data_IF_556200003333
#
_entry.id   IF_556200003333
#
_cell.length_a   1.000
_cell.length_b   1.000
_cell.length_c   1.000
_cell.angle_alpha   90.00
_cell.angle_beta   90.00
_cell.angle_gamma   90.00
#
_symmetry.space_group_name_H-M   'P 1'
#
loop_
_entity.id
_entity.type
_entity.pdbx_description
1 polymer ?
#
# COMPACT_ATOMS: atom_id res chain seq x y z
N UNK A 1 0.58 22.40 29.01
CA UNK A 1 -0.03 22.09 28.13
C UNK A 1 -0.02 20.01 27.99
N UNK A 2 -0.87 19.83 27.73
CA UNK A 2 -1.05 18.01 27.77
C UNK A 2 -0.45 17.92 26.71
N UNK A 3 0.50 16.76 26.48
CA UNK A 3 0.66 16.19 25.12
C UNK A 3 0.44 14.41 25.14
N UNK A 4 -0.40 14.13 23.99
CA UNK A 4 -1.30 12.76 23.81
C UNK A 4 -0.22 11.91 22.91
N UNK A 5 0.92 11.75 22.72
CA UNK A 5 2.00 11.62 21.90
C UNK A 5 0.86 12.16 20.51
N UNK A 6 1.07 10.98 19.41
CA UNK A 6 0.50 11.69 18.51
C UNK A 6 -0.53 12.36 18.01
N UNK A 7 -1.54 12.09 19.53
CA UNK A 7 -3.19 12.54 18.91
C UNK A 7 -2.63 14.02 19.18
N UNK A 8 -1.91 14.36 19.53
CA UNK A 8 -2.12 16.24 19.75
C UNK A 8 -1.66 16.90 21.28
N UNK A 9 -1.66 17.63 21.08
CA UNK A 9 -0.94 18.98 22.06
C UNK A 9 -2.29 19.82 22.39
N UNK A 10 -2.97 19.74 24.49
CA UNK A 10 -3.79 20.17 24.24
C UNK A 10 -3.49 21.09 25.41
N UNK A 11 -4.37 22.47 25.55
CA UNK A 11 -4.33 23.51 26.58
C UNK A 11 -4.75 22.96 27.86
N UNK A 12 -5.86 22.44 27.96
CA UNK A 12 -6.78 21.65 29.00
C UNK A 12 -7.15 20.24 28.41
N UNK A 13 -7.74 19.16 28.81
CA UNK A 13 -7.62 17.77 28.71
C UNK A 13 -9.15 17.97 29.77
N UNK A 14 -10.12 17.42 29.42
CA UNK A 14 -11.04 16.81 31.23
C UNK A 14 -10.52 16.04 32.28
N UNK A 15 -11.18 16.45 33.10
CA UNK A 15 -10.10 16.05 34.52
C UNK A 15 -9.99 14.74 34.57
N UNK A 16 -11.07 13.95 33.70
CA UNK A 16 -11.48 12.39 34.06
C UNK A 16 -9.87 11.68 32.88
N UNK A 17 -9.38 12.69 32.07
CA UNK A 17 -8.08 12.20 31.38
C UNK A 17 -6.94 12.48 32.07
N UNK A 18 -6.75 13.64 32.75
CA UNK A 18 -5.78 13.65 33.70
C UNK A 18 -5.83 12.79 34.72
N UNK A 19 -6.80 12.17 35.22
CA UNK A 19 -6.72 11.00 36.12
C UNK A 19 -6.31 9.89 35.60
N UNK A 20 -6.47 9.25 34.55
CA UNK A 20 -6.48 8.27 33.69
C UNK A 20 -4.78 8.30 33.01
N UNK A 21 -4.27 9.07 32.61
CA UNK A 21 -2.80 9.84 32.09
C UNK A 21 -1.91 10.00 33.23
N UNK A 22 -2.45 10.44 34.36
CA UNK A 22 -1.83 10.33 35.42
C UNK A 22 -1.59 9.30 36.91
N UNK A 23 -2.50 8.84 36.51
CA UNK A 23 -2.70 7.44 37.60
C UNK A 23 -3.50 7.66 38.73
N UNK A 24 -3.80 8.86 38.60
CA UNK A 24 -4.69 8.51 40.05
C UNK A 24 -6.15 7.58 40.34
N UNK A 25 -5.84 6.90 40.65
CA UNK A 25 -6.65 5.32 40.61
C UNK A 25 -7.34 6.04 42.05
N UNK A 26 -7.37 6.81 43.24
CA UNK A 26 -8.34 7.10 44.02
C UNK A 26 -9.28 7.98 43.18
N UNK A 27 -9.24 8.91 42.23
CA UNK A 27 -9.72 9.90 41.85
C UNK A 27 -10.98 8.52 40.58
N UNK A 28 -10.44 7.63 39.84
CA UNK A 28 -10.94 6.98 38.76
C UNK A 28 -11.71 6.34 39.79
N UNK A 29 -11.45 5.71 40.90
CA UNK A 29 -12.54 5.10 41.58
C UNK A 29 -13.67 5.92 42.41
N UNK A 30 -13.41 7.05 42.36
CA UNK A 30 -14.46 8.20 42.85
C UNK A 30 -15.31 8.21 41.46
N UNK A 31 -15.05 8.34 40.34
CA UNK A 31 -15.67 8.58 39.19
C UNK A 31 -16.58 7.53 38.88
N UNK A 32 -16.36 6.28 39.22
CA UNK A 32 -16.38 5.02 38.70
C UNK A 32 -17.50 4.85 39.47
N UNK A 33 -17.83 4.95 40.94
CA UNK A 33 -17.93 5.24 41.73
C UNK A 33 -19.30 5.93 41.54
N UNK A 34 -19.41 6.97 41.16
CA UNK A 34 -20.34 8.24 40.64
C UNK A 34 -20.73 7.48 39.43
N UNK A 35 -20.83 6.59 38.89
CA UNK A 35 -21.47 5.96 37.11
C UNK A 35 -21.08 6.63 36.03
N UNK A 36 -19.56 6.49 36.29
CA UNK A 36 -19.11 6.88 35.02
C UNK A 36 -18.67 5.44 34.31
N UNK A 37 -18.93 5.54 32.92
CA UNK A 37 -19.00 4.16 32.53
C UNK A 37 -17.58 4.04 31.50
N UNK A 38 -16.68 3.19 32.11
CA UNK A 38 -15.26 2.87 31.45
C UNK A 38 -15.40 2.61 29.93
N UNK A 39 -16.54 2.13 29.19
CA UNK A 39 -16.51 2.10 27.81
C UNK A 39 -16.47 2.65 26.89
N UNK A 40 -17.48 4.42 27.72
CA UNK A 40 -17.31 5.56 27.07
C UNK A 40 -16.29 6.51 26.44
N UNK A 41 -15.97 6.78 24.90
CA UNK A 41 -15.03 7.79 24.73
C UNK A 41 -15.40 9.00 25.21
N UNK A 42 -14.17 9.56 25.91
CA UNK A 42 -13.89 10.92 26.04
C UNK A 42 -13.65 11.66 24.95
N UNK A 43 -14.51 13.08 25.07
CA UNK A 43 -13.87 14.06 23.87
C UNK A 43 -13.07 14.70 24.58
N UNK A 44 -11.61 14.87 24.10
CA UNK A 44 -10.58 15.49 24.40
C UNK A 44 -10.41 16.82 23.69
N UNK A 45 -10.95 17.04 22.49
CA UNK A 45 -10.84 18.06 21.52
C UNK A 45 -12.34 18.21 21.01
N UNK A 46 -12.46 19.06 19.63
CA UNK A 46 -13.40 19.15 19.24
C UNK A 46 -13.69 18.09 18.08
N UNK A 47 -12.83 17.18 17.61
CA UNK A 47 -12.53 16.30 16.73
C UNK A 47 -11.42 14.91 17.33
N UNK A 48 -11.64 14.81 18.78
CA UNK A 48 -11.08 13.91 19.54
C UNK A 48 -11.50 13.20 20.23
N UNK A 49 -11.77 11.97 20.42
CA UNK A 49 -12.33 11.54 21.15
C UNK A 49 -11.72 10.08 21.38
N UNK A 50 -11.37 9.70 22.47
CA UNK A 50 -10.33 7.97 22.74
C UNK A 50 -11.18 7.56 23.93
N UNK A 51 -10.89 6.15 23.91
CA UNK A 51 -11.59 5.33 25.06
C UNK A 51 -10.44 5.33 26.28
N UNK A 52 -10.95 5.56 27.85
CA UNK A 52 -10.26 5.34 28.58
C UNK A 52 -9.18 4.02 28.89
N UNK A 53 -9.27 2.81 28.18
CA UNK A 53 -8.25 2.18 27.53
C UNK A 53 -7.09 2.73 27.13
N UNK A 54 -7.56 3.26 25.45
CA UNK A 54 -6.48 3.92 24.66
C UNK A 54 -5.74 4.95 24.83
N UNK A 55 -6.39 5.26 26.16
CA UNK A 55 -5.84 6.74 26.65
C UNK A 55 -4.69 6.30 27.67
N UNK A 56 -4.93 5.21 28.60
CA UNK A 56 -4.00 4.19 29.76
C UNK A 56 -2.88 3.36 28.45
N UNK A 57 -3.34 3.28 27.24
CA UNK A 57 -2.27 2.56 26.82
C UNK A 57 -1.19 3.34 25.91
N UNK A 58 -2.05 4.70 25.08
CA UNK A 58 -1.22 5.95 24.48
C UNK A 58 -0.25 6.09 25.60
N UNK A 59 -0.44 6.49 26.88
CA UNK A 59 0.44 7.25 27.59
C UNK A 59 0.76 6.49 28.57
N UNK A 60 1.33 5.47 27.98
CA UNK A 60 1.93 3.50 28.51
C UNK A 60 1.60 3.79 30.54
N UNK A 61 0.32 4.20 30.33
CA UNK A 61 -0.17 4.71 32.31
C UNK A 61 -0.57 3.03 33.00
N UNK A 62 0.43 1.98 33.20
CA UNK A 62 0.24 0.45 33.35
C UNK A 62 -0.33 0.39 34.61
N UNK A 63 -0.88 1.43 35.58
CA UNK A 63 -1.71 1.51 37.18
C UNK A 63 -2.92 1.44 36.85
N UNK A 64 -3.39 2.90 35.78
CA UNK A 64 -4.60 2.96 35.02
C UNK A 64 -5.06 2.05 34.27
N UNK A 65 -4.30 0.90 33.68
CA UNK A 65 -4.24 0.09 32.77
C UNK A 65 -4.72 -1.10 33.93
N UNK A 66 -4.10 -1.67 34.45
CA UNK A 66 -4.26 -2.60 35.74
C UNK A 66 -5.67 -2.16 35.96
N UNK A 67 -6.21 -1.30 36.81
CA UNK A 67 -7.40 -0.73 37.21
C UNK A 67 -8.61 -1.15 36.59
N UNK A 68 -8.25 -0.70 35.31
CA UNK A 68 -9.26 -0.41 34.07
C UNK A 68 -9.73 -2.06 33.87
N UNK A 69 -8.84 -2.84 33.91
CA UNK A 69 -8.85 -4.31 33.69
C UNK A 69 -9.48 -4.84 34.36
N UNK A 70 -9.12 -4.82 35.96
CA UNK A 70 -9.76 -5.05 37.35
C UNK A 70 -11.50 -4.57 37.55
N UNK A 71 -11.52 -3.50 37.04
CA UNK A 71 -13.68 -3.25 36.39
C UNK A 71 -13.92 -3.53 35.23
N UNK A 72 -13.13 -4.56 34.41
CA UNK A 72 -13.45 -5.46 33.81
C UNK A 72 -14.10 -4.94 32.03
N UNK A 73 -12.87 -3.74 32.20
CA UNK A 73 -13.08 -2.98 30.79
C UNK A 73 -12.79 -3.77 29.37
N UNK A 74 -13.52 -4.10 28.31
CA UNK A 74 -13.53 -4.92 27.13
C UNK A 74 -12.22 -4.51 26.43
N UNK A 75 -11.32 -5.44 26.45
CA UNK A 75 -9.92 -5.88 26.01
C UNK A 75 -10.00 -5.84 24.52
N UNK A 76 -11.63 -5.78 24.27
CA UNK A 76 -11.85 -6.72 22.38
C UNK A 76 -12.77 -5.93 21.91
N UNK A 77 -12.57 -4.62 21.52
CA UNK A 77 -13.43 -4.22 20.89
C UNK A 77 -13.40 -3.69 19.35
N UNK A 78 -14.75 -4.45 18.57
CA UNK A 78 -14.34 -4.67 17.43
C UNK A 78 -13.42 -3.87 16.41
N UNK A 79 -13.37 -2.27 16.72
CA UNK A 79 -12.75 -1.82 15.55
C UNK A 79 -11.73 -1.02 16.29
N UNK A 80 -11.54 -1.26 17.39
CA UNK A 80 -10.25 -1.18 17.90
C UNK A 80 -9.51 -1.52 19.52
N UNK A 81 -9.14 -2.96 18.73
CA UNK A 81 -8.82 -3.93 20.24
C UNK A 81 -7.74 -3.71 20.82
N UNK A 82 -7.57 -3.54 21.80
CA UNK A 82 -6.44 -3.34 22.99
C UNK A 82 -4.81 -3.47 22.58
N UNK A 83 -4.96 -4.51 22.04
CA UNK A 83 -4.08 -5.44 21.65
C UNK A 83 -3.21 -4.62 20.32
N UNK A 84 -3.43 -4.07 19.53
CA UNK A 84 -3.35 -3.28 18.90
C UNK A 84 -2.42 -2.17 19.03
N UNK A 85 -3.38 -1.12 19.93
CA UNK A 85 -2.95 0.20 20.51
C UNK A 85 -1.83 -0.52 21.46
N UNK A 86 -1.64 -1.23 21.96
CA UNK A 86 -0.75 -1.81 23.11
C UNK A 86 0.57 -1.80 22.38
N UNK A 87 0.58 -2.74 20.82
CA UNK A 87 1.54 -2.83 20.09
C UNK A 87 2.51 -1.86 19.38
N UNK A 88 1.54 -0.49 19.34
CA UNK A 88 2.15 0.51 18.58
C UNK A 88 2.82 1.52 19.91
N UNK A 89 2.15 1.52 20.84
CA UNK A 89 2.20 2.67 22.15
C UNK A 89 3.22 1.68 23.23
N UNK A 90 3.20 0.92 23.56
CA UNK A 90 4.00 0.44 24.55
C UNK A 90 4.97 -0.76 24.46
N UNK A 91 5.84 -1.08 25.45
CA UNK A 91 6.48 -1.99 25.65
C UNK A 91 6.11 -3.28 25.86
N UNK A 92 7.04 -4.30 26.11
CA UNK A 92 6.46 -6.08 26.45
C UNK A 92 5.53 -6.12 27.35
N UNK A 93 5.92 -5.64 28.50
CA UNK A 93 5.33 -5.81 29.98
C UNK A 93 3.88 -5.39 29.62
N UNK A 94 3.61 -4.25 29.45
CA UNK A 94 2.30 -3.99 29.34
C UNK A 94 1.23 -5.05 27.85
N UNK A 95 1.84 -5.40 26.72
CA UNK A 95 1.33 -6.23 26.26
C UNK A 95 1.25 -7.15 26.57
N UNK A 96 2.27 -8.13 27.24
CA UNK A 96 2.26 -9.46 28.06
C UNK A 96 0.82 -9.45 29.30
N UNK A 97 0.75 -8.44 29.57
CA UNK A 97 -0.36 -8.20 30.75
C UNK A 97 -1.68 -8.32 30.20
N UNK A 98 -1.51 -7.38 28.48
CA UNK A 98 -2.85 -7.15 28.45
C UNK A 98 -3.41 -8.81 27.59
N UNK A 99 -2.49 -9.77 27.16
CA UNK A 99 -2.62 -11.13 26.67
C UNK A 99 -2.95 -12.24 27.61
N UNK A 100 -2.15 -11.72 28.62
CA UNK A 100 -2.49 -12.64 30.12
C UNK A 100 -3.73 -12.57 30.23
N UNK A 101 -4.69 -11.55 30.00
CA UNK A 101 -6.03 -10.95 31.01
C UNK A 101 -6.86 -10.85 29.63
N UNK A 102 -6.72 -11.69 28.55
CA UNK A 102 -7.56 -12.16 27.34
C UNK A 102 -7.84 -11.14 26.14
N UNK A 103 -6.44 -10.12 25.46
CA UNK A 103 -6.68 -9.34 24.60
C UNK A 103 -6.19 -10.27 23.45
N UNK A 104 -6.90 -10.21 22.67
CA UNK A 104 -6.82 -11.35 21.51
C UNK A 104 -5.79 -10.45 20.57
N UNK A 105 -4.47 -11.08 19.81
CA UNK A 105 -3.92 -11.15 19.20
C UNK A 105 -3.87 -11.34 17.42
N UNK A 106 -4.83 -11.92 17.16
CA UNK A 106 -5.10 -12.23 16.07
C UNK A 106 -6.31 -10.92 15.44
N UNK A 107 -6.11 -10.40 15.69
CA UNK A 107 -6.98 -9.24 15.35
C UNK A 107 -6.50 -7.71 14.08
N UNK A 108 -7.71 -7.03 14.16
CA UNK A 108 -7.66 -6.14 12.96
C UNK A 108 -8.28 -5.58 13.49
N UNK A 109 -7.86 -3.78 13.10
CA UNK A 109 -8.94 -2.42 13.79
C UNK A 109 -9.50 -1.97 12.34
N UNK A 110 -10.51 -0.92 12.47
CA UNK A 110 -11.34 -0.69 11.60
C UNK A 110 -10.99 -0.67 9.96
N UNK A 111 -9.96 -0.18 9.92
CA UNK A 111 -8.88 0.29 9.07
C UNK A 111 -7.88 -1.17 8.41
N UNK A 112 -8.54 -1.78 8.77
CA UNK A 112 -8.43 -3.47 8.57
C UNK A 112 -6.37 -3.53 9.03
N UNK A 113 -5.59 -2.90 9.71
CA UNK A 113 -4.83 -3.00 10.28
C UNK A 113 -4.41 -3.78 11.27
N UNK A 114 -4.04 -4.96 11.27
CA UNK A 114 -2.99 -5.85 12.04
C UNK A 114 -1.90 -5.19 13.11
N UNK A 115 -1.10 -6.33 14.24
CA UNK A 115 -0.30 -5.87 14.82
C UNK A 115 0.97 -5.83 14.09
N UNK A 116 1.20 -5.67 12.90
CA UNK A 116 2.79 -5.68 12.52
C UNK A 116 2.98 -4.38 11.39
N UNK A 117 1.93 -4.07 11.41
CA UNK A 117 1.37 -2.70 10.78
C UNK A 117 1.48 -1.36 11.97
N UNK A 118 0.96 -1.94 13.06
CA UNK A 118 0.61 -1.01 14.14
C UNK A 118 2.17 -0.95 14.49
N UNK A 119 2.56 -2.25 14.57
CA UNK A 119 3.98 -1.76 14.85
C UNK A 119 4.90 -1.13 14.15
N UNK A 120 5.12 -1.14 12.88
CA UNK A 120 5.27 -0.20 11.81
C UNK A 120 5.24 1.47 12.09
N UNK A 121 4.17 1.39 12.07
CA UNK A 121 3.60 2.90 12.01
C UNK A 121 3.69 3.66 13.34
N UNK A 122 4.08 3.22 14.58
CA UNK A 122 4.11 3.43 15.95
C UNK A 122 5.41 3.19 15.85
N UNK A 123 6.36 2.75 15.05
CA UNK A 123 7.71 2.75 14.71
C UNK A 123 8.19 1.90 16.50
N UNK A 124 7.50 1.21 16.49
CA UNK A 124 7.91 -0.17 17.66
C UNK A 124 8.23 -1.20 17.29
N UNK A 125 9.17 -1.33 16.41
CA UNK A 125 10.30 -2.51 16.19
C UNK A 125 10.64 -3.21 17.47
N UNK A 126 10.58 -3.38 18.14
CA UNK A 126 11.13 -3.78 19.38
C UNK A 126 10.08 -5.11 19.75
N UNK A 127 8.88 -4.74 19.11
CA UNK A 127 7.41 -5.33 19.59
C UNK A 127 7.60 -6.58 18.56
N UNK A 128 7.97 -6.64 17.52
CA UNK A 128 7.95 -7.24 16.51
C UNK A 128 8.22 -8.60 16.60
N UNK A 129 9.47 -9.23 17.20
CA UNK A 129 9.68 -10.31 17.82
C UNK A 129 8.73 -10.98 18.83
N UNK A 130 7.99 -10.05 19.85
CA UNK A 130 6.64 -10.37 20.90
C UNK A 130 5.61 -10.75 20.17
N UNK A 131 5.23 -9.79 18.82
CA UNK A 131 4.24 -10.50 18.11
C UNK A 131 3.76 -11.56 17.29
N UNK A 132 5.41 -11.81 17.15
CA UNK A 132 6.06 -13.28 16.28
C UNK A 132 5.53 -14.20 17.66
N UNK A 133 5.69 -14.08 18.49
CA UNK A 133 6.19 -15.06 19.92
C UNK A 133 4.54 -15.32 20.37
N UNK A 134 4.02 -14.71 20.15
CA UNK A 134 2.21 -14.19 20.91
C UNK A 134 1.41 -15.40 20.28
N UNK A 135 2.15 -15.56 18.73
CA UNK A 135 1.11 -15.93 18.20
C UNK A 135 0.92 -15.59 16.56
N UNK A 136 0.77 -14.14 16.48
CA UNK A 136 0.60 -13.18 15.38
C UNK A 136 2.17 -13.62 14.17
N UNK A 137 1.61 -14.99 13.39
CA UNK A 137 2.80 -15.30 13.13
C UNK A 137 3.48 -14.72 11.38
N UNK A 138 5.01 -14.63 11.86
CA UNK A 138 5.40 -13.64 10.40
C UNK A 138 4.73 -13.98 9.04
N UNK A 139 4.85 -15.34 8.72
CA UNK A 139 4.62 -16.20 7.80
C UNK A 139 3.22 -16.20 7.31
N UNK A 140 2.36 -15.95 8.08
CA UNK A 140 0.69 -16.01 8.08
C UNK A 140 0.97 -14.28 7.87
N UNK A 141 1.19 -13.35 8.62
CA UNK A 141 0.59 -11.83 8.43
C UNK A 141 1.79 -11.05 7.89
N UNK A 142 2.79 -11.20 8.22
CA UNK A 142 3.94 -10.33 7.63
C UNK A 142 3.84 -9.67 6.26
N UNK A 143 3.15 -10.68 5.09
CA UNK A 143 3.80 -10.06 3.82
C UNK A 143 3.34 -8.40 3.42
N UNK A 144 2.07 -8.35 4.13
CA UNK A 144 1.87 -6.40 4.08
C UNK A 144 2.66 -5.63 4.95
N UNK A 145 2.79 -6.14 6.41
CA UNK A 145 4.06 -5.00 6.86
C UNK A 145 4.92 -4.76 6.17
N UNK A 146 5.75 -6.19 5.49
CA UNK A 146 7.20 -6.09 4.73
C UNK A 146 6.91 -5.66 3.50
N UNK A 147 6.37 -5.26 2.92
CA UNK A 147 5.77 -4.68 1.57
C UNK A 147 5.82 -3.08 2.09
N UNK A 148 5.51 -2.45 2.90
CA UNK A 148 5.54 -1.21 3.70
C UNK A 148 6.65 -1.11 4.17
N UNK A 149 7.37 -2.00 4.94
CA UNK A 149 8.43 -1.51 5.09
C UNK A 149 9.71 -1.26 4.19
N UNK A 150 9.43 -1.52 3.38
CA UNK A 150 10.53 -1.07 1.55
C UNK A 150 10.58 0.15 1.51
N UNK A 151 9.33 1.20 1.85
CA UNK A 151 9.62 2.78 1.47
C UNK A 151 10.46 3.32 2.58
N UNK A 152 10.27 2.59 3.78
CA UNK A 152 11.26 3.36 4.51
C UNK A 152 12.52 3.04 4.71
N UNK A 153 12.95 2.09 4.12
CA UNK A 153 14.76 1.51 3.77
C UNK A 153 14.92 1.15 5.16
N UNK A 154 14.16 0.43 5.88
CA UNK A 154 14.43 -0.06 7.16
C UNK A 154 14.91 -1.77 6.72
N UNK A 155 16.43 -1.57 6.72
CA UNK A 155 16.96 -3.14 6.35
C UNK A 155 16.36 -4.33 7.70
N UNK A 156 16.59 -3.40 8.72
CA UNK A 156 16.58 -4.16 10.46
C UNK A 156 15.00 -5.15 10.29
N UNK A 157 14.43 -4.18 9.73
CA UNK A 157 12.82 -4.73 9.90
C UNK A 157 12.53 -5.71 8.85
N UNK A 158 13.14 -5.29 7.54
CA UNK A 158 13.05 -6.51 6.23
C UNK A 158 13.75 -7.96 6.93
N UNK A 159 14.64 -7.67 7.15
CA UNK A 159 15.74 -8.77 7.95
C UNK A 159 15.05 -9.78 9.16
N UNK A 160 14.03 -8.56 10.15
CA UNK A 160 13.56 -9.92 10.46
C UNK A 160 12.60 -10.66 10.33
N UNK A 161 11.57 -9.80 9.41
CA UNK A 161 10.75 -10.53 8.22
C UNK A 161 10.87 -11.86 7.66
N UNK A 162 12.06 -11.55 6.92
CA UNK A 162 13.21 -12.61 5.72
C UNK A 162 13.54 -13.64 7.37
N UNK A 163 14.16 -13.43 8.15
CA UNK A 163 14.53 -14.90 9.26
C UNK A 163 13.30 -15.47 9.70
N UNK A 164 11.91 -14.96 9.52
CA UNK A 164 10.86 -15.61 10.13
C UNK A 164 10.24 -16.10 8.07
N UNK A 165 10.71 -16.55 7.41
CA UNK A 165 10.03 -16.93 5.87
C UNK A 165 8.82 -15.64 5.86
N UNK A 166 8.92 -14.80 5.96
CA UNK A 166 7.88 -13.88 5.36
C UNK A 166 7.65 -14.34 3.85
N UNK A 167 6.62 -14.16 3.33
CA UNK A 167 6.14 -14.13 1.88
C UNK A 167 6.47 -12.56 1.15
N UNK A 168 7.85 -12.54 1.32
CA UNK A 168 8.44 -11.84 0.00
C UNK A 168 7.94 -11.70 -1.29
N UNK A 169 6.92 -12.11 -1.53
CA UNK A 169 6.53 -11.96 -2.84
C UNK A 169 4.51 -11.56 -2.80
N UNK A 170 4.15 -10.92 -1.01
CA UNK A 170 3.17 -10.76 -0.98
C UNK A 170 2.25 -9.37 -2.10
N UNK A 171 1.20 -9.54 -2.61
CA UNK A 171 0.92 -8.60 -3.74
C UNK A 171 -0.73 -8.53 -3.45
N UNK A 172 -1.67 -8.58 -2.41
CA UNK A 172 -2.73 -8.07 -2.25
C UNK A 172 -3.08 -7.09 -2.32
N UNK A 173 -4.04 -6.45 -2.68
CA UNK A 173 -4.41 -5.37 -2.82
C UNK A 173 -4.96 -5.11 -0.93
N UNK A 174 -4.35 -3.20 -0.90
CA UNK A 174 -4.62 -2.97 0.17
C UNK A 174 -5.23 -1.27 0.36
N UNK A 175 -5.98 -0.35 1.52
CA UNK A 175 -5.81 0.98 0.79
C UNK A 175 -4.47 1.91 0.21
N UNK A 176 -3.56 1.34 0.47
CA UNK A 176 -2.40 2.28 0.29
C UNK A 176 -1.91 1.13 -1.24
N UNK A 177 -2.06 0.10 -1.50
CA UNK A 177 -1.89 0.32 -3.16
C UNK A 177 -2.80 -1.03 -3.90
N UNK A 178 -4.29 -0.35 -4.36
CA UNK A 178 -4.95 -1.16 -4.96
C UNK A 178 -4.65 -2.16 -5.99
N UNK A 179 -3.43 -1.40 -6.52
CA UNK A 179 -3.21 -2.42 -7.91
C UNK A 179 -2.36 -3.72 -8.11
N UNK A 180 -2.41 -4.07 -6.45
CA UNK A 180 -1.68 -5.61 -5.83
C UNK A 180 0.05 -5.32 -6.14
N UNK A 181 1.05 -4.54 -5.67
CA UNK A 181 2.12 -4.07 -6.07
C UNK A 181 3.19 -5.12 -4.83
N UNK A 182 3.98 -6.17 -5.93
CA UNK A 182 5.01 -6.96 -4.55
C UNK A 182 5.75 -5.90 -4.05
N UNK A 183 6.78 -6.47 -2.99
CA UNK A 183 7.72 -5.51 -2.29
C UNK A 183 9.03 -5.23 -3.29
N UNK A 184 8.88 -5.92 -4.62
CA UNK A 184 9.92 -5.76 -5.33
C UNK A 184 9.64 -4.69 -6.35
N UNK A 185 8.15 -4.51 -6.90
CA UNK A 185 7.57 -3.23 -7.70
C UNK A 185 7.49 -2.18 -7.05
N UNK A 186 7.30 -2.21 -5.71
CA UNK A 186 7.48 -1.07 -4.74
C UNK A 186 8.63 -0.29 -4.75
N UNK A 187 9.61 -1.13 -4.62
CA UNK A 187 11.08 -0.58 -4.63
C UNK A 187 11.37 -0.14 -6.00
N UNK A 188 11.11 -0.93 -7.65
CA UNK A 188 11.20 -0.49 -8.15
C UNK A 188 10.59 1.10 -8.72
N UNK A 189 9.25 1.21 -8.07
CA UNK A 189 8.83 2.40 -8.30
C UNK A 189 9.36 4.07 -7.66
N UNK A 190 10.05 3.88 -6.65
CA UNK A 190 10.78 4.12 -5.57
C UNK A 190 12.21 4.48 -6.59
N UNK A 191 12.17 4.15 -7.31
CA UNK A 191 13.51 3.74 -8.04
C UNK A 191 14.80 3.83 -7.28
N UNK A 192 14.89 2.72 -6.70
CA UNK A 192 15.59 2.46 -5.45
C UNK A 192 16.18 0.59 -6.00
N UNK A 193 17.32 0.87 -7.27
CA UNK A 193 17.96 -0.41 -7.59
C UNK A 193 18.25 -1.13 -6.30
N UNK A 194 19.75 -0.32 -5.29
CA UNK A 194 19.69 -1.07 -4.19
C UNK A 194 18.75 -2.04 -3.47
N UNK A 195 17.47 -1.42 -2.73
CA UNK A 195 16.91 -1.94 -2.26
C UNK A 195 16.25 -3.14 -3.38
N UNK A 196 15.92 -3.43 -4.71
CA UNK A 196 15.82 -4.34 -5.46
C UNK A 196 16.77 -5.38 -5.01
N UNK A 197 17.89 -5.07 -5.84
CA UNK A 197 18.93 -6.03 -5.61
C UNK A 197 18.97 -6.71 -4.29
N UNK A 198 18.47 -6.48 -3.46
CA UNK A 198 18.83 -6.80 -1.51
C UNK A 198 17.07 -7.89 -1.81
N UNK A 199 16.09 -7.35 -1.88
CA UNK A 199 14.63 -8.20 -2.58
C UNK A 199 15.10 -9.43 -3.30
N UNK A 200 15.73 -9.18 -4.12
CA UNK A 200 16.01 -10.51 -5.60
C UNK A 200 17.13 -10.95 -4.85
N UNK A 201 18.02 -10.91 -3.94
CA UNK A 201 19.28 -11.49 -3.21
C UNK A 201 18.27 -12.35 -2.07
N UNK A 202 17.54 -11.94 -1.27
CA UNK A 202 16.40 -12.75 -0.68
C UNK A 202 15.53 -13.34 -1.44
N UNK A 203 15.13 -13.75 -3.00
CA UNK A 203 14.04 -14.54 -3.26
C UNK A 203 12.72 -13.82 -4.11
N UNK A 204 12.79 -12.70 -4.16
CA UNK A 204 11.98 -11.86 -4.69
C UNK A 204 11.96 -12.24 -6.34
N UNK A 205 10.64 -12.52 -6.53
CA UNK A 205 10.38 -13.10 -7.86
C UNK A 205 10.38 -11.80 -9.19
N UNK A 206 11.28 -11.74 -9.65
CA UNK A 206 11.07 -10.27 -10.58
C UNK A 206 9.97 -10.50 -11.70
N UNK A 207 9.57 -11.68 -12.08
CA UNK A 207 8.64 -12.17 -13.14
C UNK A 207 6.84 -12.04 -12.53
N UNK A 208 6.86 -11.41 -10.95
CA UNK A 208 5.58 -11.15 -10.80
C UNK A 208 4.94 -9.63 -11.24
N UNK A 209 3.71 -9.39 -11.89
CA UNK A 209 2.59 -8.83 -12.42
C UNK A 209 2.13 -8.22 -11.13
N UNK A 210 1.58 -6.86 -11.30
CA UNK A 210 0.77 -6.15 -10.51
C UNK A 210 -0.54 -6.29 -11.44
N UNK A 211 -1.77 -5.75 -10.53
CA UNK A 211 -2.94 -5.84 -10.90
C UNK A 211 -3.04 -5.92 -12.79
N UNK A 212 -2.47 -4.51 -12.94
CA UNK A 212 -2.42 -3.63 -14.09
C UNK A 212 -1.30 -4.28 -15.14
N UNK A 213 -0.58 -5.70 -14.79
CA UNK A 213 0.27 -6.44 -15.50
C UNK A 213 1.72 -5.61 -15.60
N UNK A 214 1.69 -4.55 -15.21
CA UNK A 214 2.96 -3.83 -14.85
C UNK A 214 3.94 -5.05 -13.83
N UNK A 215 5.33 -5.10 -14.15
CA UNK A 215 6.24 -5.63 -13.91
C UNK A 215 7.64 -4.75 -13.22
N UNK A 216 8.33 -5.54 -11.99
CA UNK A 216 9.56 -4.60 -11.74
C UNK A 216 10.47 -3.92 -13.04
N UNK A 217 10.71 -4.76 -14.08
CA UNK A 217 11.49 -4.03 -15.57
C UNK A 217 10.56 -3.18 -16.21
N UNK A 218 9.06 -3.14 -16.43
CA UNK A 218 8.35 -2.44 -17.12
C UNK A 218 8.28 -1.09 -16.65
N UNK A 219 7.83 -1.06 -15.00
CA UNK A 219 7.95 -0.04 -13.73
C UNK A 219 9.69 0.52 -14.16
N UNK A 220 10.85 -0.28 -14.21
CA UNK A 220 11.84 0.52 -14.09
C UNK A 220 11.52 1.48 -16.02
N UNK A 221 11.60 0.80 -16.50
CA UNK A 221 11.04 1.73 -18.07
C UNK A 221 10.13 2.94 -18.07
N UNK A 222 9.06 2.88 -17.24
CA UNK A 222 8.12 3.64 -16.76
C UNK A 222 8.95 5.02 -16.38
N UNK A 223 9.96 4.37 -15.56
CA UNK A 223 10.73 5.55 -14.29
C UNK A 223 11.59 6.02 -14.94
N UNK A 224 11.58 5.55 -16.56
CA UNK A 224 13.19 5.95 -17.01
C UNK A 224 14.36 5.33 -16.45
N UNK A 225 14.92 4.25 -15.84
CA UNK A 225 15.48 4.09 -15.15
C UNK A 225 16.30 3.07 -15.77
N UNK A 226 17.20 3.65 -16.61
CA UNK A 226 17.90 2.29 -17.50
C UNK A 226 18.63 1.29 -17.21
N UNK A 227 19.31 1.93 -15.92
CA UNK A 227 20.55 0.57 -14.68
C UNK A 227 19.28 -0.08 -14.24
N UNK A 228 17.94 -0.01 -13.62
CA UNK A 228 17.09 -0.72 -13.19
C UNK A 228 16.65 -1.59 -13.87
N UNK A 229 16.44 -0.90 -15.42
CA UNK A 229 15.78 -2.27 -16.47
C UNK A 229 16.36 -2.92 -17.18
N UNK A 230 18.21 -2.53 -16.99
CA UNK A 230 19.05 -3.31 -17.66
C UNK A 230 19.32 -4.24 -16.76
N UNK A 231 19.09 -4.46 -15.45
CA UNK A 231 19.24 -5.12 -14.25
C UNK A 231 18.23 -6.63 -14.43
N UNK A 232 17.08 -5.84 -14.73
CA UNK A 232 15.82 -7.13 -14.46
C UNK A 232 15.70 -7.63 -15.71
N UNK A 233 16.14 -7.30 -16.74
CA UNK A 233 16.34 -7.60 -18.35
C UNK A 233 17.35 -8.92 -17.62
N UNK A 234 18.84 -8.37 -17.35
CA UNK A 234 19.85 -9.68 -17.31
C UNK A 234 19.26 -10.95 -16.59
N UNK A 235 18.29 -10.86 -15.28
CA UNK A 235 17.97 -11.95 -14.53
C UNK A 235 16.19 -12.44 -14.80
N UNK A 236 16.16 -11.79 -15.67
CA UNK A 236 14.19 -12.28 -16.35
C UNK A 236 14.59 -13.57 -17.22
N UNK A 237 13.69 -14.45 -17.60
CA UNK A 237 13.84 -15.39 -18.49
C UNK A 237 13.62 -14.70 -19.82
N UNK A 238 14.59 -14.97 -20.77
CA UNK A 238 14.81 -14.38 -22.19
C UNK A 238 13.43 -14.08 -23.08
N UNK A 239 12.79 -15.10 -22.66
CA UNK A 239 11.66 -15.37 -23.46
C UNK A 239 10.68 -13.91 -23.11
N UNK A 240 10.30 -13.11 -22.40
CA UNK A 240 10.40 -12.23 -21.67
C UNK A 240 10.84 -10.96 -22.87
N UNK A 241 11.71 -10.77 -23.17
CA UNK A 241 12.50 -9.89 -24.36
C UNK A 241 12.39 -10.53 -25.94
N UNK A 242 12.07 -11.34 -26.16
CA UNK A 242 11.81 -12.11 -27.40
C UNK A 242 10.84 -11.27 -28.47
N UNK A 243 11.09 -11.12 -29.35
CA UNK A 243 9.99 -9.90 -30.18
C UNK A 243 9.16 -11.40 -30.95
N UNK A 244 9.73 -12.37 -31.09
CA UNK A 244 8.85 -13.46 -32.06
C UNK A 244 7.34 -13.87 -30.65
N UNK A 245 8.33 -13.72 -29.38
CA UNK A 245 7.10 -14.42 -28.46
C UNK A 245 6.04 -13.45 -27.98
N UNK A 246 6.85 -12.31 -28.40
CA UNK A 246 5.93 -10.77 -28.16
C UNK A 246 4.84 -10.89 -29.15
N UNK A 247 5.41 -10.94 -30.61
CA UNK A 247 4.12 -11.25 -31.31
C UNK A 247 3.06 -12.53 -31.42
N UNK A 248 3.57 -13.08 -30.88
CA UNK A 248 2.73 -14.73 -30.42
C UNK A 248 1.65 -14.51 -29.52
N UNK A 249 2.62 -13.87 -28.62
CA UNK A 249 1.16 -13.20 -27.38
C UNK A 249 0.31 -11.92 -28.32
N UNK A 250 0.85 -11.28 -28.55
CA UNK A 250 0.00 -9.83 -29.32
C UNK A 250 -1.21 -10.22 -30.40
N UNK A 251 -1.07 -11.97 -31.03
CA UNK A 251 -1.96 -12.11 -31.89
C UNK A 251 -3.64 -12.34 -31.59
N UNK A 252 -3.84 -12.18 -29.88
CA UNK A 252 -5.06 -12.41 -29.46
C UNK A 252 -5.15 -10.47 -29.38
N UNK A 253 -5.08 -9.96 -29.67
CA UNK A 253 -5.02 -8.33 -29.46
C UNK A 253 -5.17 -7.86 -30.68
N UNK A 254 -5.23 -8.32 -31.58
CA UNK A 254 -5.62 -8.01 -33.19
C UNK A 254 -5.29 -6.24 -33.22
N UNK A 255 -4.08 -6.27 -33.28
CA UNK A 255 -3.47 -5.03 -33.47
C UNK A 255 -3.53 -4.82 -35.00
N UNK A 256 -4.07 -3.30 -35.18
CA UNK A 256 -3.76 -2.71 -36.76
C UNK A 256 -2.62 -2.64 -36.68
N UNK A 257 -2.33 -2.65 -38.64
CA UNK A 257 -0.85 -2.59 -39.31
C UNK A 257 0.09 -1.55 -38.56
N UNK A 258 -1.23 -0.16 -38.70
CA UNK A 258 -0.69 1.10 -38.23
C UNK A 258 0.11 0.91 -36.83
N UNK A 259 -1.02 0.38 -36.22
CA UNK A 259 -0.44 0.71 -34.50
C UNK A 259 1.06 -0.48 -34.73
N UNK A 260 1.32 -1.53 -35.33
CA UNK A 260 2.21 -2.29 -34.77
C UNK A 260 3.32 -1.84 -35.71
N UNK A 261 3.16 -0.60 -36.56
CA UNK A 261 4.69 -0.31 -37.49
C UNK A 261 4.86 0.89 -36.68
N UNK A 262 3.80 1.65 -35.78
CA UNK A 262 4.41 2.56 -34.92
C UNK A 262 5.07 2.15 -34.12
N UNK A 263 4.53 1.05 -32.84
CA UNK A 263 5.10 0.89 -31.97
C UNK A 263 6.62 -0.20 -32.03
N UNK A 264 6.77 -0.38 -33.79
CA UNK A 264 8.37 -0.59 -33.71
C UNK A 264 9.31 0.12 -34.64
N UNK A 265 8.53 1.48 -34.48
CA UNK A 265 9.19 2.89 -35.13
C UNK A 265 10.47 3.36 -33.75
N UNK A 266 11.02 4.36 -34.16
CA UNK A 266 12.29 5.18 -33.29
C UNK A 266 11.34 6.35 -32.81
N UNK A 267 10.11 6.87 -32.96
CA UNK A 267 9.52 7.77 -32.44
C UNK A 267 8.48 7.67 -32.03
N UNK A 268 8.24 7.26 -30.80
CA UNK A 268 7.39 6.88 -29.39
C UNK A 268 6.58 8.25 -28.78
N UNK A 269 7.02 8.94 -28.94
CA UNK A 269 6.24 10.06 -28.46
C UNK A 269 5.75 10.94 -29.36
N UNK A 270 4.31 11.73 -28.80
CA UNK A 270 3.10 12.72 -29.47
C UNK A 270 3.57 13.58 -28.61
N UNK A 271 3.96 14.88 -29.06
CA UNK A 271 3.84 15.95 -28.62
C UNK A 271 2.04 16.54 -28.23
N UNK A 272 1.55 17.01 -27.38
CA UNK A 272 -0.06 17.51 -27.36
C UNK A 272 0.16 18.94 -26.65
N UNK A 273 0.17 19.61 -27.73
CA UNK A 273 0.77 21.02 -27.85
C UNK A 273 -1.08 21.33 -27.33
N UNK A 274 -1.36 22.34 -25.76
CA UNK A 274 -2.87 23.00 -25.61
C UNK A 274 -3.93 21.37 -25.32
N UNK A 275 -3.51 20.45 -24.77
CA UNK A 275 -3.22 19.56 -23.87
C UNK A 275 -3.40 19.65 -22.52
N UNK A 276 -4.40 19.14 -21.80
CA UNK A 276 -3.75 18.44 -20.30
C UNK A 276 -3.07 17.81 -20.45
N UNK A 277 -2.64 16.62 -20.71
CA UNK A 277 -1.55 15.62 -20.99
C UNK A 277 -0.16 16.09 -21.41
N UNK A 278 -0.37 17.00 -21.58
CA UNK A 278 1.08 17.39 -22.32
C UNK A 278 1.85 16.85 -23.69
N UNK A 279 1.99 15.45 -23.40
CA UNK A 279 2.50 14.48 -24.28
C UNK A 279 2.36 13.51 -23.28
N UNK A 280 1.92 11.96 -24.93
CA UNK A 280 2.33 10.74 -24.80
C UNK A 280 3.62 10.50 -24.96
N UNK A 281 3.75 9.62 -24.21
CA UNK A 281 5.33 8.17 -24.28
C UNK A 281 4.43 6.89 -24.19
N UNK A 282 5.06 6.64 -25.62
CA UNK A 282 4.23 5.22 -25.51
C UNK A 282 6.02 3.65 -25.76
N UNK A 283 5.19 2.80 -25.09
CA UNK A 283 6.44 1.48 -25.00
C UNK A 283 7.02 1.08 -26.21
N UNK A 284 7.67 0.47 -26.82
CA UNK A 284 8.14 0.10 -27.96
C UNK A 284 6.98 -1.28 -27.75
N UNK A 285 6.79 -1.89 -29.06
CA UNK A 285 6.31 -3.14 -29.01
C UNK A 285 6.40 -4.33 -27.99
N UNK A 286 7.76 -4.66 -27.77
CA UNK A 286 8.05 -5.22 -26.91
C UNK A 286 8.43 -5.04 -25.73
N UNK A 287 7.67 -3.85 -25.61
CA UNK A 287 7.39 -3.59 -23.34
C UNK A 287 5.94 -3.13 -23.77
N UNK A 288 5.45 -2.96 -24.44
CA UNK A 288 3.79 -3.32 -23.94
C UNK A 288 3.36 -4.25 -23.12
N UNK A 289 2.26 -3.85 -21.93
CA UNK A 289 1.70 -4.36 -21.09
C UNK A 289 0.44 -5.16 -21.21
N UNK A 290 0.50 -6.21 -20.92
CA UNK A 290 -0.86 -6.85 -21.19
C UNK A 290 -1.11 -6.99 -19.96
N UNK A 291 -2.42 -6.55 -19.45
CA UNK A 291 -3.33 -7.01 -18.49
C UNK A 291 -4.90 -7.12 -17.95
N UNK A 292 -5.98 -7.63 -17.30
CA UNK A 292 -7.03 -7.60 -17.42
C UNK A 292 -8.08 -6.26 -16.64
N UNK A 293 -8.83 -6.06 -17.32
CA UNK A 293 -9.78 -5.58 -16.97
C UNK A 293 -11.62 -6.70 -16.94
N UNK A 294 -12.10 -6.72 -15.72
CA UNK A 294 -12.79 -8.00 -15.60
C UNK A 294 -12.50 -8.48 -16.28
N UNK A 295 -13.91 -9.54 -17.84
CA UNK A 295 -13.16 -9.70 -18.60
C UNK A 295 -12.48 -9.58 -19.76
N UNK A 296 -12.26 -8.57 -20.18
CA UNK A 296 -11.90 -8.22 -20.91
C UNK A 296 -10.09 -8.13 -21.02
N UNK A 297 -9.26 -7.78 -22.40
CA UNK A 297 -8.13 -7.81 -22.30
C UNK A 297 -7.73 -6.69 -22.71
N UNK A 298 -6.75 -5.84 -22.29
CA UNK A 298 -6.15 -4.69 -22.61
C UNK A 298 -5.19 -4.58 -22.96
N UNK A 299 -4.12 -3.90 -23.83
CA UNK A 299 -2.65 -3.62 -23.83
C UNK A 299 -2.43 -2.36 -23.76
N UNK A 300 -1.91 -2.12 -22.19
CA UNK A 300 -1.27 -0.91 -22.30
C UNK A 300 0.01 -1.10 -23.26
N UNK A 301 -0.70 0.32 -24.23
CA UNK A 301 0.58 0.81 -24.75
C UNK A 301 1.57 1.95 -24.32
N UNK A 302 1.02 3.22 -23.65
CA UNK A 302 1.86 4.27 -22.92
C UNK A 302 2.65 3.76 -22.11
N UNK A 303 3.80 4.39 -22.22
CA UNK A 303 4.96 4.35 -21.03
C UNK A 303 4.39 5.44 -20.27
N UNK A 304 4.35 6.91 -21.00
CA UNK A 304 4.04 7.87 -19.28
C UNK A 304 2.81 9.21 -20.69
N UNK A 305 2.18 9.86 -19.25
CA UNK A 305 1.11 10.65 -19.92
C UNK A 305 0.75 11.82 -19.48
N UNK A 306 2.22 12.43 -19.75
CA UNK A 306 2.59 13.72 -18.65
C UNK A 306 2.01 13.83 -17.40
N UNK A 307 0.93 14.83 -17.01
CA UNK A 307 0.97 15.03 -15.45
C UNK A 307 -0.61 13.90 -15.06
N UNK A 308 -0.95 13.35 -16.11
CA UNK A 308 -2.19 12.31 -15.59
C UNK A 308 -1.42 10.74 -15.80
N UNK A 309 -0.57 10.79 -14.32
CA UNK A 309 -0.27 9.93 -13.44
C UNK A 309 -1.04 8.25 -13.87
N UNK A 310 -2.27 8.92 -13.35
CA UNK A 310 -3.50 7.61 -12.68
C UNK A 310 -4.18 7.64 -14.46
N UNK A 311 -3.93 7.41 -15.37
CA UNK A 311 -4.88 7.80 -16.66
C UNK A 311 -3.88 6.94 -17.68
N UNK A 312 -3.90 6.16 -18.12
CA UNK A 312 -2.73 4.99 -19.35
C UNK A 312 -3.73 5.00 -20.76
N UNK A 313 -2.55 4.83 -21.66
CA UNK A 313 -3.43 4.70 -22.71
C UNK A 313 -3.13 3.19 -23.20
N UNK A 314 -4.34 2.46 -23.43
CA UNK A 314 -4.37 1.32 -23.81
C UNK A 314 -5.22 0.54 -25.15
N UNK A 315 -5.09 -0.27 -25.97
CA UNK A 315 -5.58 -0.75 -26.93
C UNK A 315 -6.85 -1.89 -26.23
N UNK A 316 -7.85 -1.37 -26.70
CA UNK A 316 -9.12 -2.58 -26.94
C UNK A 316 -9.21 -2.84 -27.88
N UNK A 317 -8.80 -4.63 -27.50
CA UNK A 317 -8.97 -5.59 -28.87
C UNK A 317 -10.63 -6.11 -28.83
N UNK A 318 -11.15 -5.49 -28.28
CA UNK A 318 -13.26 -5.62 -28.56
C UNK A 318 -13.11 -5.08 -29.28
N UNK A 319 -13.02 -3.53 -29.37
CA UNK A 319 -13.64 -2.59 -29.88
C UNK A 319 -13.13 -2.38 -31.07
N UNK A 320 -11.56 -2.34 -30.68
CA UNK A 320 -10.34 -2.45 -32.14
C UNK A 320 -10.05 -0.67 -31.72
N UNK A 321 -10.00 -0.36 -30.99
CA UNK A 321 -10.21 1.35 -30.49
C UNK A 321 -8.89 1.33 -29.68
N UNK A 322 -7.90 2.64 -29.62
CA UNK A 322 -7.16 3.22 -28.86
C UNK A 322 -8.32 3.70 -27.47
N UNK A 323 -8.06 3.81 -26.16
CA UNK A 323 -9.18 4.07 -25.37
C UNK A 323 -8.25 4.61 -23.93
N UNK A 324 -8.83 5.38 -23.21
CA UNK A 324 -7.69 5.67 -22.12
C UNK A 324 -8.41 5.08 -21.02
N UNK A 325 -7.72 4.30 -20.06
CA UNK A 325 -7.90 3.48 -18.51
C UNK A 325 -7.76 4.19 -17.38
N UNK A 326 -8.63 4.85 -16.55
CA UNK A 326 -8.60 4.98 -15.07
C UNK A 326 -8.48 4.23 -14.04
N UNK A 327 -6.50 4.19 -13.71
CA UNK A 327 -6.23 3.27 -12.92
C UNK A 327 -7.04 3.22 -11.64
N UNK A 328 -7.43 4.70 -11.13
CA UNK A 328 -7.93 4.66 -10.13
C UNK A 328 -9.86 4.20 -10.05
N UNK A 329 -10.24 4.77 -10.65
CA UNK A 329 -12.15 4.77 -11.12
C UNK A 329 -12.05 3.62 -11.83
N UNK A 330 -11.35 2.63 -12.08
CA UNK A 330 -11.11 1.35 -13.16
C UNK A 330 -12.30 1.46 -14.38
N UNK A 331 -12.16 2.63 -14.97
CA UNK A 331 -13.13 3.04 -15.89
C UNK A 331 -12.18 3.68 -17.41
N UNK A 332 -13.08 2.67 -18.21
CA UNK A 332 -12.51 2.33 -19.81
C UNK A 332 -13.38 3.38 -20.92
N UNK A 333 -12.85 4.17 -21.31
CA UNK A 333 -13.45 5.11 -22.38
C UNK A 333 -12.55 4.60 -23.78
N UNK A 334 -13.47 4.31 -24.55
CA UNK A 334 -12.66 3.87 -25.95
C UNK A 334 -13.00 5.23 -26.69
N UNK A 335 -11.62 5.30 -27.43
CA UNK A 335 -12.04 7.01 -28.37
C UNK A 335 -11.62 6.81 -29.57
N UNK A 336 -11.28 6.53 -30.40
CA UNK A 336 -10.92 6.08 -31.51
C UNK A 336 -10.29 5.18 -32.59
N UNK A 337 -10.29 4.59 -33.52
CA UNK A 337 -9.32 3.91 -34.31
C UNK A 337 -7.81 4.11 -34.12
N UNK A 338 -6.64 3.82 -34.19
CA UNK A 338 -5.46 4.05 -33.85
C UNK A 338 -5.16 5.28 -34.87
N UNK A 339 -5.49 4.76 -36.33
CA UNK A 339 -5.31 6.01 -37.26
C UNK A 339 -5.62 7.59 -37.32
N UNK A 340 -7.42 7.32 -37.12
CA UNK A 340 -7.52 8.18 -36.81
C UNK A 340 -7.22 9.06 -35.10
N UNK A 341 -6.95 8.36 -34.45
CA UNK A 341 -5.97 9.04 -33.39
C UNK A 341 -4.93 9.34 -33.41
N UNK A 342 -3.82 9.22 -34.19
CA UNK A 342 -2.79 9.48 -34.63
C UNK A 342 -2.80 11.02 -35.71
N UNK A 343 -3.78 10.95 -36.34
CA UNK A 343 -3.71 12.09 -37.53
C UNK A 343 -4.71 13.54 -36.02
N UNK A 344 -5.45 13.38 -34.62
CA UNK A 344 -5.70 14.34 -34.43
C UNK A 344 -6.12 13.86 -32.79
N UNK A 345 -4.87 13.87 -31.90
CA UNK A 345 -4.62 13.07 -30.80
C UNK A 345 -5.27 13.91 -29.75
N UNK A 346 -5.22 15.34 -29.64
CA UNK A 346 -5.69 16.41 -28.98
C UNK A 346 -6.96 16.54 -28.97
N UNK A 347 -7.59 16.16 -30.21
CA UNK A 347 -9.36 16.64 -30.45
C UNK A 347 -9.54 15.08 -29.76
N UNK A 348 -8.91 13.89 -29.79
CA UNK A 348 -9.77 12.34 -29.17
C UNK A 348 -9.37 12.62 -27.68
N UNK A 349 -8.71 12.84 -27.19
CA UNK A 349 -8.62 13.19 -25.63
C UNK A 349 -9.54 13.70 -25.11
N UNK A 350 -9.57 15.12 -25.86
CA UNK A 350 -10.75 16.10 -25.25
C UNK A 350 -11.58 15.49 -24.78
N UNK A 351 -12.55 14.62 -26.07
CA UNK A 351 -13.59 13.73 -25.68
C UNK A 351 -13.59 12.66 -24.59
N UNK A 352 -12.19 12.84 -23.97
CA UNK A 352 -12.23 11.87 -22.49
C UNK A 352 -12.84 12.98 -21.51
N UNK A 353 -12.24 13.83 -21.42
CA UNK A 353 -12.95 15.29 -20.10
C UNK A 353 -14.24 15.46 -20.30
N UNK A 354 -15.07 15.36 -21.52
CA UNK A 354 -16.45 15.69 -21.95
C UNK A 354 -17.34 14.68 -21.85
#
# INVERSE_FOLDING_TARGET
>A
MVSLKDIGTFKTVPPIVNAIISGDITLLDQYYAEGWDIEKQISIGKHTDESPLDLALIMENFDTLKWLISKGVNLNAKDNPSFLSAVRYCKADIINYLVAHGAKVNVVNHLKSDAFQQALYGKSYDNLALIHSLGHTVEKYGGLAFRQAVSDRNYKVLDFFISFNVDINYNKADMVYPFKPTALCVAARYVDLHMCKYLVQHGADVTLAEKDGMRPYSIALEKADSEMAEYFKSIEPVDFHNLSNKLDELKAYKLPKVLLEFLQGDNLRIDLPDSDFEYLEFFTLLETVAFKFARQKLLRISKETGDYTDTIIVWNPKAKKIACYDLEHQELTDLSTFEEFITSPVDQLDKYFN
#
